data_IF_015906159233
#
_entry.id   IF_015906159233
#
_cell.length_a   1.000
_cell.length_b   1.000
_cell.length_c   1.000
_cell.angle_alpha   90.00
_cell.angle_beta   90.00
_cell.angle_gamma   90.00
#
_symmetry.space_group_name_H-M   'P 1'
#
loop_
_entity.id
_entity.type
_entity.pdbx_description
1 polymer ?
#
# COMPACT_ATOMS: atom_id res chain seq x y z
N UNK A 1 -12.43 11.56 9.01
CA UNK A 1 -11.98 10.00 9.37
C UNK A 1 -11.53 9.87 10.80
N UNK A 2 -12.42 9.17 11.33
CA UNK A 2 -12.21 8.89 12.66
C UNK A 2 -11.56 7.51 13.45
N UNK A 3 -10.63 6.95 13.64
CA UNK A 3 -10.28 5.75 14.32
C UNK A 3 -10.21 5.61 15.37
N UNK A 4 -10.13 4.48 16.12
CA UNK A 4 -9.24 4.08 17.67
C UNK A 4 -9.24 3.14 17.55
N UNK A 5 -8.27 2.32 18.79
CA UNK A 5 -7.91 1.29 18.92
C UNK A 5 -7.99 1.12 20.66
N UNK A 6 -9.04 0.51 21.19
CA UNK A 6 -9.54 -0.36 22.56
C UNK A 6 -7.90 -1.00 22.58
N UNK A 7 -7.60 -1.44 23.80
CA UNK A 7 -6.35 -2.72 24.62
C UNK A 7 -7.39 -3.55 24.93
N UNK A 8 -7.11 -5.10 24.43
CA UNK A 8 -7.57 -5.97 24.86
C UNK A 8 -6.72 -6.67 25.46
N UNK A 9 -5.61 -6.60 26.79
CA UNK A 9 -4.71 -7.49 26.66
C UNK A 9 -3.78 -8.28 25.70
N UNK A 10 -2.82 -8.84 26.14
CA UNK A 10 -1.84 -9.84 25.63
C UNK A 10 -1.63 -9.29 24.25
N UNK A 11 -0.89 -8.06 24.54
CA UNK A 11 -0.71 -7.04 23.24
C UNK A 11 -1.48 -7.05 21.76
N UNK A 12 -3.15 -7.17 22.46
CA UNK A 12 -4.08 -6.97 21.37
C UNK A 12 -5.12 -5.89 21.43
N UNK A 13 -5.28 -4.92 20.42
CA UNK A 13 -6.44 -3.92 20.01
C UNK A 13 -7.12 -4.70 19.37
N UNK A 14 -8.42 -3.74 19.53
CA UNK A 14 -9.40 -3.69 18.99
C UNK A 14 -9.56 -2.41 18.01
N UNK A 15 -9.46 -2.78 16.84
CA UNK A 15 -9.14 -1.16 16.28
C UNK A 15 -10.71 -1.38 15.25
N UNK A 16 -11.06 0.19 15.92
CA UNK A 16 -12.21 0.81 15.19
C UNK A 16 -12.23 1.31 14.04
N UNK A 17 -12.87 1.40 13.08
CA UNK A 17 -13.22 2.56 11.78
C UNK A 17 -14.73 2.62 12.22
N UNK A 18 -15.17 4.01 10.85
CA UNK A 18 -16.55 4.15 11.12
C UNK A 18 -17.24 3.11 10.61
N UNK A 19 -16.82 1.96 9.45
CA UNK A 19 -17.76 0.89 8.91
C UNK A 19 -17.36 -0.67 9.61
N UNK A 20 -16.08 -0.71 9.68
CA UNK A 20 -15.96 -2.18 10.95
C UNK A 20 -14.82 -1.85 11.77
N UNK A 21 -14.74 -3.28 12.49
CA UNK A 21 -13.18 -3.24 13.53
C UNK A 21 -13.03 -4.44 12.70
N UNK A 22 -11.36 -4.94 13.52
CA UNK A 22 -11.28 -6.00 13.33
C UNK A 22 -9.39 -6.22 14.69
N UNK A 23 -9.21 -6.96 14.38
CA UNK A 23 -7.68 -7.27 15.91
C UNK A 23 -6.61 -6.69 15.17
N UNK A 24 -5.96 -6.24 15.93
CA UNK A 24 -4.51 -5.87 15.66
C UNK A 24 -3.76 -6.44 16.76
N UNK A 25 -3.45 -7.50 16.34
CA UNK A 25 -2.06 -8.21 16.83
C UNK A 25 -0.82 -8.37 16.91
N UNK A 26 -0.10 -7.46 17.82
CA UNK A 26 0.96 -6.93 18.11
C UNK A 26 2.47 -7.82 18.50
N UNK A 27 1.74 -9.13 18.69
CA UNK A 27 2.43 -10.44 18.46
C UNK A 27 2.51 -11.42 17.04
N UNK A 28 1.89 -11.09 16.51
CA UNK A 28 1.88 -11.84 15.02
C UNK A 28 2.31 -10.54 13.72
N UNK A 29 1.69 -9.50 13.83
CA UNK A 29 2.30 -8.62 13.27
C UNK A 29 2.32 -6.99 13.71
N UNK A 30 3.82 -6.39 13.58
CA UNK A 30 3.96 -4.91 14.14
C UNK A 30 2.99 -4.01 13.30
N UNK A 31 2.71 -3.32 14.16
CA UNK A 31 1.97 -2.20 13.79
C UNK A 31 2.60 -1.28 12.94
N UNK A 32 3.91 -1.04 12.55
CA UNK A 32 4.99 -0.46 11.13
C UNK A 32 4.87 -1.50 10.02
N UNK A 33 4.13 -2.76 10.51
CA UNK A 33 4.30 -3.74 9.22
C UNK A 33 2.85 -3.65 8.57
N UNK A 34 1.74 -3.01 9.63
CA UNK A 34 0.40 -2.60 9.81
C UNK A 34 0.42 -1.29 8.48
N UNK A 35 1.40 -0.46 8.85
CA UNK A 35 1.16 0.75 8.27
C UNK A 35 1.76 0.33 6.91
N UNK A 36 2.80 -0.30 6.36
CA UNK A 36 3.38 -0.45 5.26
C UNK A 36 2.16 -0.97 4.30
N UNK A 37 2.36 -2.47 5.01
CA UNK A 37 1.07 -2.88 4.06
C UNK A 37 -0.74 -2.15 3.46
N UNK A 38 -1.01 -0.99 4.81
CA UNK A 38 -1.89 -0.35 4.15
C UNK A 38 -1.36 0.64 3.00
N UNK A 39 -0.10 0.91 3.23
CA UNK A 39 0.38 2.07 2.14
C UNK A 39 0.49 1.39 0.55
N UNK A 40 1.01 -0.07 0.70
CA UNK A 40 0.87 -0.58 -0.70
C UNK A 40 -0.72 -1.02 -0.71
N UNK A 41 -1.25 -1.10 -0.01
CA UNK A 41 -3.01 -1.86 -0.35
C UNK A 41 -3.51 -0.38 -1.34
N UNK A 42 -3.31 0.86 -0.48
CA UNK A 42 -3.56 2.02 -0.84
C UNK A 42 -3.36 1.89 -2.17
N UNK A 43 -2.64 2.25 -2.66
CA UNK A 43 -2.18 2.16 -4.18
C UNK A 43 -2.37 1.40 -5.29
N UNK A 44 -2.31 -0.29 -4.64
CA UNK A 44 -2.43 -1.41 -4.64
C UNK A 44 -4.18 -1.32 -5.81
N UNK A 45 -5.03 -0.83 -5.13
CA UNK A 45 -6.41 -0.70 -5.18
C UNK A 45 -6.81 0.47 -6.54
N UNK A 46 -5.89 1.53 -6.33
CA UNK A 46 -6.35 2.52 -6.98
C UNK A 46 -5.78 2.27 -8.40
N UNK A 47 -5.15 0.94 -8.75
CA UNK A 47 -4.71 0.42 -10.27
C UNK A 47 -5.55 -0.51 -10.51
N UNK A 48 -6.51 -1.41 -9.68
CA UNK A 48 -7.85 -1.89 -9.75
C UNK A 48 -8.69 -0.79 -10.17
N UNK A 49 -9.05 -0.53 -9.70
CA UNK A 49 -10.13 1.21 -9.83
C UNK A 49 -10.32 1.69 -10.94
N UNK A 50 -8.98 1.83 -11.43
CA UNK A 50 -8.70 2.67 -12.56
C UNK A 50 -8.86 1.76 -13.79
N UNK A 51 -8.19 0.49 -13.90
CA UNK A 51 -8.54 -0.48 -14.29
C UNK A 51 -10.20 -0.90 -14.98
N UNK A 52 -11.07 -1.18 -14.09
CA UNK A 52 -11.96 -1.74 -13.93
C UNK A 52 -12.94 -0.61 -14.57
N UNK A 53 -12.41 0.82 -14.16
CA UNK A 53 -13.41 2.10 -15.04
C UNK A 53 -13.14 1.74 -16.50
N UNK A 54 -11.94 1.61 -16.99
CA UNK A 54 -11.89 1.21 -18.41
C UNK A 54 -12.03 0.11 -18.62
N UNK A 55 -12.73 -0.38 -18.45
CA UNK A 55 -13.38 -1.91 -18.83
C UNK A 55 -12.24 -3.26 -18.81
N UNK A 56 -11.30 -2.71 -18.35
CA UNK A 56 -10.11 -4.21 -17.95
C UNK A 56 -10.04 -4.81 -16.86
N UNK A 57 -9.87 -6.15 -16.54
CA UNK A 57 -10.20 -7.04 -15.78
C UNK A 57 -9.09 -7.25 -15.37
N UNK A 58 -8.36 -6.99 -14.25
CA UNK A 58 -7.05 -7.34 -13.55
C UNK A 58 -7.05 -8.81 -12.29
N UNK A 59 -6.14 -9.76 -12.46
CA UNK A 59 -6.12 -10.83 -12.57
C UNK A 59 -4.93 -11.36 -11.60
N UNK A 60 -4.48 -12.52 -10.94
CA UNK A 60 -3.50 -12.49 -10.31
C UNK A 60 -2.55 -11.42 -9.70
N UNK A 61 -3.31 -10.68 -9.27
CA UNK A 61 -2.42 -9.09 -8.66
C UNK A 61 -1.91 -8.95 -7.40
N UNK A 62 -0.49 -8.99 -7.07
CA UNK A 62 0.36 -8.57 -6.24
C UNK A 62 0.81 -7.39 -6.21
N UNK A 63 0.84 -6.75 -5.14
CA UNK A 63 1.96 -5.21 -4.78
C UNK A 63 2.97 -6.22 -3.30
N UNK A 64 3.85 -5.50 -3.92
CA UNK A 64 4.88 -5.67 -2.54
C UNK A 64 6.13 -4.03 -2.48
N UNK A 65 6.40 -4.37 -1.44
CA UNK A 65 7.42 -3.01 -1.41
C UNK A 65 8.39 -3.65 -0.82
N UNK A 66 9.77 -3.07 -1.26
CA UNK A 66 11.23 -3.44 -0.73
C UNK A 66 11.61 -1.51 0.20
N UNK A 67 11.76 -2.01 1.73
CA UNK A 67 11.67 -0.96 2.39
C UNK A 67 12.62 -0.66 3.44
N UNK A 68 13.87 0.25 3.17
CA UNK A 68 14.58 0.49 4.21
C UNK A 68 14.31 1.69 5.50
N UNK A 69 15.16 1.31 6.30
CA UNK A 69 14.88 2.31 7.06
C UNK A 69 15.75 3.07 7.37
N UNK A 70 16.43 4.33 8.43
CA UNK A 70 17.17 5.10 8.61
C UNK A 70 17.74 3.81 9.88
N UNK A 71 19.12 4.59 9.61
CA UNK A 71 20.01 3.78 10.56
C UNK A 71 19.95 4.62 12.37
N UNK A 72 19.52 5.54 12.57
CA UNK A 72 19.56 6.68 13.64
C UNK A 72 18.43 6.80 14.14
N UNK A 73 17.84 7.20 15.30
CA UNK A 73 17.03 7.81 15.89
C UNK A 73 16.80 8.92 15.39
N UNK A 74 15.19 9.45 15.33
CA UNK A 74 14.26 8.41 15.17
C UNK A 74 14.33 7.82 13.88
N UNK A 75 13.99 6.23 14.32
CA UNK A 75 14.21 5.23 12.98
C UNK A 75 12.61 5.63 12.23
N UNK A 76 13.04 5.60 10.94
CA UNK A 76 11.74 5.93 9.73
C UNK A 76 12.18 5.23 8.70
N UNK A 77 10.94 5.65 7.75
CA UNK A 77 11.43 4.90 6.16
C UNK A 77 12.10 6.12 5.57
N UNK A 78 13.03 5.00 4.94
CA UNK A 78 14.61 6.16 3.98
C UNK A 78 13.82 6.00 2.82
N UNK A 79 13.29 5.00 2.19
CA UNK A 79 12.66 4.48 0.72
C UNK A 79 11.96 3.77 1.18
N UNK A 80 11.00 3.73 -0.34
CA UNK A 80 9.86 2.42 -0.29
C UNK A 80 9.85 2.45 -1.76
N UNK A 81 10.61 1.24 -2.51
CA UNK A 81 10.16 0.45 -3.42
C UNK A 81 9.13 -0.40 -3.89
N UNK A 82 7.88 -0.19 -4.48
CA UNK A 82 6.53 -0.61 -5.00
C UNK A 82 7.06 -1.50 -6.11
N UNK A 83 6.75 -2.76 -6.34
CA UNK A 83 6.95 -3.84 -7.47
C UNK A 83 4.83 -4.22 -7.15
N UNK A 84 4.76 -3.69 -8.68
CA UNK A 84 3.48 -4.31 -8.73
C UNK A 84 3.16 -5.36 -9.97
N UNK A 85 2.70 -6.46 -9.30
CA UNK A 85 2.70 -7.77 -10.14
C UNK A 85 1.50 -8.21 -11.17
N UNK A 86 1.10 -8.56 -12.02
CA UNK A 86 -0.32 -8.29 -12.61
C UNK A 86 -0.26 -9.45 -14.24
N UNK A 87 -1.45 -9.82 -13.95
CA UNK A 87 -1.58 -10.75 -15.14
C UNK A 87 -3.02 -9.74 -15.83
N UNK A 88 -2.99 -9.03 -16.93
CA UNK A 88 -3.85 -8.25 -17.33
C UNK A 88 -3.75 -7.86 -18.81
N UNK A 89 -5.55 -7.89 -19.52
CA UNK A 89 -5.21 -7.00 -20.82
C UNK A 89 -4.78 -5.61 -21.18
N UNK A 90 -4.48 -5.20 -20.26
CA UNK A 90 -4.10 -3.71 -20.27
C UNK A 90 -2.60 -3.84 -20.77
N UNK A 91 -2.42 -2.90 -21.12
CA UNK A 91 -0.92 -2.54 -21.71
C UNK A 91 0.15 -2.07 -20.46
N UNK A 92 0.98 -2.51 -19.77
CA UNK A 92 2.04 -1.93 -19.52
C UNK A 92 1.89 0.12 -19.63
N UNK A 93 2.02 0.61 -20.54
CA UNK A 93 1.80 2.00 -21.09
C UNK A 93 0.43 2.19 -19.77
N UNK A 94 -0.59 1.63 -20.06
CA UNK A 94 -1.89 2.09 -19.71
C UNK A 94 -1.46 1.94 -17.68
N UNK A 95 -0.90 0.74 -17.54
CA UNK A 95 -0.88 0.54 -15.98
C UNK A 95 0.62 1.81 -15.75
N UNK A 96 1.11 1.88 -16.11
CA UNK A 96 2.40 2.96 -15.75
C UNK A 96 1.43 4.30 -15.47
N UNK A 97 0.77 5.02 -16.45
CA UNK A 97 -0.24 5.93 -16.26
C UNK A 97 -1.22 5.52 -15.00
N UNK A 98 -1.86 5.05 -14.75
CA UNK A 98 -2.48 4.57 -13.24
C UNK A 98 -1.74 4.53 -12.27
N UNK A 99 -0.56 3.93 -12.47
CA UNK A 99 -0.25 4.35 -11.32
C UNK A 99 0.96 5.27 -11.11
N UNK A 100 1.01 5.60 -11.80
CA UNK A 100 1.73 7.31 -12.19
C UNK A 100 0.86 8.36 -11.17
N UNK A 101 -0.22 7.96 -11.74
CA UNK A 101 -1.65 9.11 -11.16
C UNK A 101 -2.02 8.90 -9.70
N UNK A 102 -1.77 7.50 -9.63
CA UNK A 102 -1.99 7.25 -8.15
C UNK A 102 -1.09 7.68 -7.25
N UNK A 103 0.28 7.32 -7.15
CA UNK A 103 1.10 7.94 -6.62
C UNK A 103 1.31 9.22 -6.79
N UNK A 104 1.22 10.29 -7.71
CA UNK A 104 1.40 11.56 -7.89
C UNK A 104 0.07 12.18 -7.29
N UNK A 105 -1.43 11.88 -7.54
CA UNK A 105 -1.84 12.48 -7.12
C UNK A 105 -3.32 11.99 -6.13
N UNK A 106 -3.24 10.78 -6.33
CA UNK A 106 -4.49 9.76 -5.81
C UNK A 106 -4.25 9.18 -4.21
N UNK A 107 -3.23 8.53 -4.02
CA UNK A 107 -2.86 7.60 -2.92
C UNK A 107 -2.66 9.13 -1.77
N UNK A 108 -3.34 8.57 -0.89
CA UNK A 108 -3.44 9.40 0.02
C UNK A 108 -2.37 8.89 1.34
N UNK A 109 -1.99 7.80 0.96
CA UNK A 109 -1.24 6.92 1.92
C UNK A 109 0.03 7.75 1.47
N UNK A 110 0.36 7.14 0.41
CA UNK A 110 2.08 7.73 -0.35
C UNK A 110 2.31 9.34 -0.07
N UNK A 111 0.98 10.01 -0.44
CA UNK A 111 1.20 11.23 -0.80
C UNK A 111 1.45 11.83 0.84
N UNK A 112 1.26 11.31 1.74
CA UNK A 112 1.14 11.71 3.16
C UNK A 112 2.40 11.51 3.87
N UNK A 113 3.14 10.39 3.45
CA UNK A 113 5.02 10.39 3.65
C UNK A 113 6.06 10.63 2.42
N UNK A 114 5.24 11.29 1.08
CA UNK A 114 6.23 11.14 0.23
C UNK A 114 7.55 12.32 0.43
N UNK A 115 7.00 13.30 1.25
CA UNK A 115 8.01 14.34 1.38
C UNK A 115 9.58 13.89 2.30
N UNK A 116 9.26 12.92 2.75
CA UNK A 116 9.91 12.50 3.89
C UNK A 116 10.44 10.63 3.51
N UNK A 117 10.11 10.18 2.50
CA UNK A 117 10.12 8.85 2.45
C UNK A 117 10.37 8.68 0.56
N UNK A 118 11.60 8.23 0.31
CA UNK A 118 12.17 8.23 -1.73
C UNK A 118 11.08 6.83 -2.18
N UNK A 119 9.79 7.48 -2.83
CA UNK A 119 9.05 6.44 -3.36
C UNK A 119 9.30 6.44 -4.91
N UNK A 120 9.68 4.50 -4.99
CA UNK A 120 9.75 4.37 -6.40
C UNK A 120 8.84 3.48 -7.13
N UNK A 121 8.84 2.61 -8.40
CA UNK A 121 7.90 1.66 -8.66
C UNK A 121 8.24 0.41 -9.66
N UNK A 122 8.34 -0.54 -10.15
CA UNK A 122 8.63 -1.52 -10.67
C UNK A 122 7.00 -1.74 -11.03
N UNK A 123 7.24 -2.37 -12.20
CA UNK A 123 5.91 -2.67 -13.50
C UNK A 123 6.04 -4.09 -13.92
N UNK A 124 5.56 -5.75 -13.29
CA UNK A 124 5.95 -6.88 -13.46
C UNK A 124 4.29 -7.41 -14.59
N UNK A 125 4.22 -7.18 -16.01
CA UNK A 125 3.09 -7.77 -16.44
C UNK A 125 3.41 -8.94 -17.11
N UNK A 126 2.59 -9.92 -16.68
CA UNK A 126 2.92 -11.55 -17.46
C UNK A 126 3.88 -12.30 -17.31
N UNK A 127 4.38 -11.70 -15.68
CA UNK A 127 5.98 -12.16 -15.59
C UNK A 127 7.02 -11.95 -16.31
N UNK A 128 6.83 -10.59 -16.59
CA UNK A 128 7.78 -9.68 -17.36
C UNK A 128 8.09 -8.33 -17.13
#
# INVERSE_FOLDING_TARGET
MNVSVEYLGDKKFKANTIKSSYTLDCKEITPVEYFATGIIGCTGIDLVMMAEKDGYEVSNYSVKAEIERTDSVPMKFASMHIIFEFDGEFDATKAKRYIGASLESYCTTVNSIRDSVKVSYTIIQNGE
#
